data_IF_213378221340
#
_entry.id   IF_213378221340
#
_cell.length_a   1.000
_cell.length_b   1.000
_cell.length_c   1.000
_cell.angle_alpha   90.00
_cell.angle_beta   90.00
_cell.angle_gamma   90.00
#
_symmetry.space_group_name_H-M   'P 1'
#
loop_
_entity.id
_entity.type
_entity.pdbx_description
1 polymer ?
#
# COMPACT_ATOMS: atom_id res chain seq x y z
N UNK A 1 -33.07 -23.71 35.13
CA UNK A 1 -33.85 -23.18 33.71
C UNK A 1 -33.57 -22.29 33.49
N UNK A 2 -32.43 -22.51 32.51
CA UNK A 2 -32.03 -21.13 31.81
C UNK A 2 -31.90 -21.58 30.64
N UNK A 3 -32.00 -23.23 30.02
CA UNK A 3 -30.90 -23.07 28.82
C UNK A 3 -31.97 -23.38 27.83
N UNK A 4 -33.75 -23.30 28.10
CA UNK A 4 -34.43 -23.29 26.90
C UNK A 4 -34.95 -22.06 26.07
N UNK A 5 -34.44 -20.36 27.38
CA UNK A 5 -34.58 -19.28 26.47
C UNK A 5 -33.38 -18.63 25.20
N UNK A 6 -32.25 -19.57 25.62
CA UNK A 6 -31.26 -19.28 24.68
C UNK A 6 -31.48 -20.23 23.35
N UNK A 7 -31.97 -21.08 23.03
CA UNK A 7 -32.57 -21.70 22.11
C UNK A 7 -33.50 -21.24 21.20
N UNK A 8 -34.69 -20.27 21.99
CA UNK A 8 -35.61 -19.46 21.50
C UNK A 8 -35.25 -18.18 20.58
N UNK A 9 -34.01 -17.64 20.95
CA UNK A 9 -33.52 -15.97 20.57
C UNK A 9 -32.72 -16.70 19.37
N UNK A 10 -31.85 -17.46 18.98
CA UNK A 10 -31.03 -18.39 18.09
C UNK A 10 -32.24 -18.81 17.14
N UNK A 11 -33.03 -19.49 17.28
CA UNK A 11 -33.70 -19.75 15.97
C UNK A 11 -34.52 -18.55 16.02
N UNK A 12 -34.84 -17.33 16.17
CA UNK A 12 -35.66 -16.73 15.79
C UNK A 12 -34.61 -15.97 14.85
N UNK A 13 -33.09 -15.43 15.73
CA UNK A 13 -32.54 -14.88 14.36
C UNK A 13 -31.61 -15.55 13.10
N UNK A 14 -32.27 -17.23 13.18
CA UNK A 14 -31.86 -18.07 11.83
C UNK A 14 -32.97 -17.85 10.68
N UNK A 15 -34.00 -17.20 11.47
CA UNK A 15 -35.29 -16.97 10.91
C UNK A 15 -34.98 -16.00 9.76
N UNK A 16 -34.87 -14.35 10.59
CA UNK A 16 -34.42 -13.39 9.96
C UNK A 16 -33.06 -13.55 9.26
N UNK A 17 -32.19 -13.98 9.31
CA UNK A 17 -30.99 -14.25 8.13
C UNK A 17 -31.57 -14.50 7.10
N UNK A 18 -32.48 -15.49 6.95
CA UNK A 18 -33.07 -16.56 5.89
C UNK A 18 -34.25 -15.56 5.18
N UNK A 19 -34.52 -14.56 5.82
CA UNK A 19 -35.48 -13.84 5.19
C UNK A 19 -34.82 -12.60 4.14
N UNK A 20 -33.68 -12.35 4.42
CA UNK A 20 -32.92 -11.58 3.56
C UNK A 20 -31.79 -12.22 2.25
N UNK A 21 -32.94 -13.16 1.72
CA UNK A 21 -32.56 -13.73 0.70
C UNK A 21 -33.45 -13.17 -0.52
N UNK A 22 -32.68 -12.63 -1.67
CA UNK A 22 -33.52 -12.38 -2.79
C UNK A 22 -34.76 -11.36 -3.47
N UNK A 23 -34.15 -10.36 -3.26
CA UNK A 23 -34.65 -9.59 -4.62
C UNK A 23 -32.98 -9.31 -5.37
N UNK A 24 -32.67 -10.62 -5.38
CA UNK A 24 -31.88 -10.17 -7.26
C UNK A 24 -33.25 -10.57 -8.36
N UNK A 25 -33.32 -9.02 -8.52
CA UNK A 25 -33.68 -8.77 -9.67
C UNK A 25 -32.52 -8.58 -11.31
N UNK A 26 -32.46 -9.57 -11.43
CA UNK A 26 -31.56 -9.55 -12.37
C UNK A 26 -32.18 -8.99 -13.63
N UNK A 27 -32.12 -7.40 -13.21
CA UNK A 27 -31.84 -6.58 -14.40
C UNK A 27 -30.83 -7.12 -15.49
N UNK A 28 -31.13 -7.89 -16.10
CA UNK A 28 -30.64 -7.72 -17.42
C UNK A 28 -30.00 -6.10 -18.08
N UNK A 29 -29.57 -5.49 -17.60
CA UNK A 29 -28.71 -4.15 -17.90
C UNK A 29 -28.42 -4.81 -19.11
N UNK A 30 -28.62 -4.16 -20.53
CA UNK A 30 -27.87 -4.47 -22.05
C UNK A 30 -26.74 -4.42 -21.46
N UNK A 31 -25.58 -5.09 -22.54
CA UNK A 31 -24.21 -4.81 -21.70
C UNK A 31 -24.01 -3.68 -23.10
N UNK A 32 -23.37 -2.73 -22.15
CA UNK A 32 -22.52 -1.37 -22.36
C UNK A 32 -21.54 -1.53 -23.58
N UNK A 33 -21.25 -1.52 -24.65
CA UNK A 33 -20.01 -1.50 -25.85
C UNK A 33 -19.27 -0.18 -25.91
N UNK A 34 -17.96 -0.34 -25.14
CA UNK A 34 -17.20 0.61 -24.53
C UNK A 34 -15.73 0.55 -26.03
N UNK A 35 -15.44 1.45 -26.82
CA UNK A 35 -14.65 1.17 -27.59
C UNK A 35 -13.47 1.75 -27.04
N UNK A 36 -12.19 1.75 -26.63
CA UNK A 36 -11.00 2.39 -26.28
C UNK A 36 -10.04 2.30 -27.37
N UNK A 37 -9.83 3.68 -27.28
CA UNK A 37 -8.54 4.21 -28.68
C UNK A 37 -7.28 4.53 -28.12
N UNK A 38 -6.33 3.65 -27.65
CA UNK A 38 -4.91 3.85 -27.67
C UNK A 38 -3.84 4.66 -28.36
N UNK A 39 -2.76 5.27 -28.33
CA UNK A 39 -2.07 5.88 -28.95
C UNK A 39 -0.65 4.76 -29.11
N UNK A 40 -0.86 4.10 -28.09
CA UNK A 40 0.67 3.37 -28.10
C UNK A 40 0.47 1.78 -28.42
N UNK A 41 1.39 1.15 -28.08
CA UNK A 41 1.40 -0.04 -28.22
C UNK A 41 0.56 -0.90 -27.10
N UNK A 42 0.20 -2.44 -27.90
CA UNK A 42 -0.53 -2.87 -26.26
C UNK A 42 0.04 -2.93 -24.92
N UNK A 43 1.13 -3.00 -24.93
CA UNK A 43 1.83 -3.70 -24.25
C UNK A 43 2.27 -2.21 -22.86
N UNK A 44 2.05 -1.18 -23.58
CA UNK A 44 2.19 -0.06 -22.65
C UNK A 44 1.97 0.21 -21.21
N UNK A 45 2.54 0.42 -20.56
CA UNK A 45 2.64 -0.02 -18.93
C UNK A 45 1.67 0.75 -18.23
N UNK A 46 1.42 2.07 -18.80
CA UNK A 46 0.10 2.40 -18.02
C UNK A 46 -1.23 2.58 -18.13
N UNK A 47 -1.40 1.39 -19.70
CA UNK A 47 -2.70 0.58 -20.31
C UNK A 47 -3.22 -0.11 -19.47
N UNK A 48 -2.41 -1.15 -18.88
CA UNK A 48 -2.64 -2.04 -17.73
C UNK A 48 -3.21 -1.87 -16.64
N UNK A 49 -2.61 -0.74 -16.20
CA UNK A 49 -3.33 -0.19 -14.49
C UNK A 49 -4.28 0.67 -14.89
N UNK A 50 -4.94 1.42 -16.07
CA UNK A 50 -5.93 2.12 -16.58
C UNK A 50 -7.25 1.02 -16.98
N UNK A 51 -6.56 -0.29 -17.18
CA UNK A 51 -7.53 -1.45 -17.63
C UNK A 51 -8.59 -1.34 -16.60
N UNK A 52 -7.11 -2.26 -15.40
CA UNK A 52 -7.67 -2.53 -13.99
C UNK A 52 -8.24 -1.38 -13.18
N UNK A 53 -8.34 -0.29 -13.70
CA UNK A 53 -9.01 1.36 -12.83
C UNK A 53 -10.40 1.26 -13.13
N UNK A 54 -10.25 1.11 -14.93
CA UNK A 54 -11.68 0.85 -15.29
C UNK A 54 -12.86 -0.36 -15.30
N UNK A 55 -11.47 -1.50 -14.88
CA UNK A 55 -12.79 -2.43 -15.00
C UNK A 55 -13.37 -2.66 -13.56
N UNK A 56 -12.38 -2.06 -12.87
CA UNK A 56 -12.85 -2.05 -11.19
C UNK A 56 -13.96 -0.66 -10.68
N UNK A 57 -13.96 0.33 -11.54
CA UNK A 57 -14.98 1.11 -11.43
C UNK A 57 -16.07 0.94 -12.14
N UNK A 58 -16.10 0.63 -13.42
CA UNK A 58 -17.33 0.41 -14.04
C UNK A 58 -18.26 -1.06 -13.32
N UNK A 59 -17.48 -1.95 -12.65
CA UNK A 59 -17.85 -2.92 -11.71
C UNK A 59 -19.19 -2.26 -10.56
N UNK A 60 -17.97 -1.30 -9.86
CA UNK A 60 -18.33 -0.73 -8.68
C UNK A 60 -19.75 0.35 -9.30
N UNK A 61 -20.18 0.60 -10.19
CA UNK A 61 -21.35 1.29 -10.52
C UNK A 61 -22.38 0.68 -11.16
N UNK A 62 -22.42 -0.63 -10.86
CA UNK A 62 -22.95 -1.67 -12.16
C UNK A 62 -23.41 -1.79 -13.40
N UNK A 63 -22.17 -1.59 -13.63
CA UNK A 63 -22.25 -1.23 -15.47
C UNK A 63 -21.63 -2.51 -16.00
N UNK A 64 -22.31 -2.93 -16.57
CA UNK A 64 -22.01 -4.47 -17.54
C UNK A 64 -21.41 -3.88 -19.00
N UNK A 65 -20.47 -4.02 -19.44
CA UNK A 65 -19.46 -3.28 -20.66
C UNK A 65 -18.51 -4.51 -21.17
N UNK A 66 -19.10 -4.53 -22.06
CA UNK A 66 -17.92 -4.97 -23.53
C UNK A 66 -16.78 -4.34 -24.06
N UNK A 67 -15.55 -4.38 -22.96
CA UNK A 67 -14.69 -3.19 -23.79
C UNK A 67 -13.68 -3.89 -24.97
N UNK A 68 -14.02 -3.10 -25.86
CA UNK A 68 -12.37 -3.52 -27.03
C UNK A 68 -11.49 -2.33 -27.41
N UNK A 69 -10.66 -2.72 -27.09
CA UNK A 69 -8.99 -1.83 -27.18
C UNK A 69 -8.43 -2.23 -28.70
N UNK A 70 -8.34 -0.69 -29.02
CA UNK A 70 -7.77 -0.64 -30.47
C UNK A 70 -6.37 0.34 -30.07
N UNK A 71 -5.04 -0.05 -30.62
CA UNK A 71 -3.73 0.37 -30.33
C UNK A 71 -3.50 0.68 -31.88
N UNK A 72 -2.83 2.69 -32.05
CA UNK A 72 -2.36 3.20 -33.08
C UNK A 72 -1.39 2.29 -33.44
N UNK A 73 -0.45 2.53 -32.44
CA UNK A 73 1.23 1.98 -32.28
C UNK A 73 2.03 3.33 -33.04
N UNK A 74 1.53 4.40 -32.00
CA UNK A 74 2.35 5.55 -32.74
C UNK A 74 3.94 6.03 -33.08
N UNK A 75 4.36 5.39 -32.06
CA UNK A 75 5.80 5.14 -32.21
C UNK A 75 6.35 4.83 -33.68
N UNK A 76 5.59 3.67 -34.15
CA UNK A 76 5.47 2.98 -35.31
C UNK A 76 5.28 3.56 -36.48
N UNK A 77 3.94 3.51 -36.75
CA UNK A 77 3.24 4.55 -37.58
C UNK A 77 3.34 5.58 -37.89
N UNK A 78 3.32 6.55 -39.02
CA UNK A 78 2.93 7.86 -39.29
C UNK A 78 1.21 8.18 -39.13
N UNK A 79 1.08 9.33 -38.66
CA UNK A 79 -0.19 10.15 -38.30
C UNK A 79 -0.85 9.38 -39.69
N UNK A 80 -0.79 9.49 -40.81
CA UNK A 80 -0.88 8.99 -41.79
C UNK A 80 -2.15 7.74 -42.08
N UNK A 81 -0.99 6.75 -41.63
CA UNK A 81 -0.61 5.99 -41.21
C UNK A 81 -1.92 5.02 -40.40
N UNK A 82 -1.78 5.73 -39.28
CA UNK A 82 -2.24 5.80 -37.54
C UNK A 82 -3.67 6.12 -38.56
N UNK A 83 -4.43 7.36 -38.78
CA UNK A 83 -5.46 7.44 -39.40
C UNK A 83 -6.03 6.78 -40.00
N UNK A 84 -5.48 6.01 -41.37
CA UNK A 84 -6.12 5.13 -41.89
C UNK A 84 -6.22 3.76 -41.31
N UNK A 85 -4.90 2.79 -40.67
CA UNK A 85 -5.63 2.06 -39.65
C UNK A 85 -7.00 2.39 -38.84
N UNK A 86 -7.01 3.49 -38.21
CA UNK A 86 -8.23 3.75 -37.30
C UNK A 86 -9.40 3.20 -38.42
N UNK A 87 -9.42 4.38 -39.28
CA UNK A 87 -11.02 4.07 -40.20
C UNK A 87 -10.97 2.95 -40.83
N UNK A 88 -10.03 1.85 -41.15
CA UNK A 88 -10.43 0.52 -41.12
C UNK A 88 -10.81 -0.12 -40.11
N UNK A 89 -10.28 0.00 -39.12
CA UNK A 89 -10.78 -0.90 -37.90
C UNK A 89 -12.84 -0.29 -37.07
N UNK A 90 -12.47 1.32 -37.18
CA UNK A 90 -13.72 2.04 -37.25
C UNK A 90 -14.42 1.28 -38.48
N UNK A 91 -14.81 1.06 -39.53
CA UNK A 91 -15.68 0.14 -40.67
C UNK A 91 -16.04 -1.05 -39.75
N UNK A 92 -15.12 -1.88 -39.41
CA UNK A 92 -14.90 -2.83 -38.92
C UNK A 92 -16.11 -3.21 -37.41
N UNK A 93 -15.54 -2.14 -37.15
CA UNK A 93 -16.49 -1.96 -35.36
C UNK A 93 -17.93 -1.46 -35.74
N UNK A 94 -17.80 -0.76 -36.59
CA UNK A 94 -19.43 -0.07 -36.98
C UNK A 94 -20.42 -1.38 -36.71
N UNK A 95 -20.84 -2.18 -36.84
CA UNK A 95 -21.40 -3.46 -37.02
C UNK A 95 -21.72 -3.76 -35.62
N UNK A 96 -20.35 -3.88 -34.94
CA UNK A 96 -20.50 -3.73 -33.52
C UNK A 96 -21.02 -2.49 -32.54
N UNK A 97 -21.06 -1.77 -33.15
CA UNK A 97 -22.29 -0.25 -32.73
C UNK A 97 -21.82 0.10 -31.61
N UNK A 98 -20.35 0.75 -30.98
CA UNK A 98 -20.32 1.06 -29.24
C UNK A 98 -21.17 1.97 -29.21
N UNK A 99 -21.48 2.26 -27.89
CA UNK A 99 -22.45 3.07 -27.07
C UNK A 99 -21.74 4.33 -26.92
N UNK A 100 -19.89 4.35 -26.83
CA UNK A 100 -19.30 5.50 -26.59
C UNK A 100 -18.05 4.75 -26.60
N UNK A 101 -17.08 6.03 -27.13
CA UNK A 101 -15.25 5.73 -27.59
C UNK A 101 -14.47 7.01 -26.22
N UNK A 102 -13.82 6.06 -25.65
CA UNK A 102 -12.97 6.20 -24.94
C UNK A 102 -11.69 6.69 -25.28
N UNK A 103 -11.40 7.75 -25.26
CA UNK A 103 -9.57 8.28 -26.53
C UNK A 103 -8.60 7.94 -25.47
N UNK A 104 -7.75 7.51 -25.58
CA UNK A 104 -6.12 8.09 -24.65
C UNK A 104 -5.20 8.59 -24.98
N UNK A 105 -4.82 9.98 -25.19
CA UNK A 105 -3.61 10.35 -25.67
C UNK A 105 -3.62 11.37 -26.64
N UNK A 106 -2.78 12.46 -27.10
CA UNK A 106 -3.33 13.30 -28.31
C UNK A 106 -3.12 12.23 -29.68
N UNK A 107 -2.43 11.86 -29.85
CA UNK A 107 -2.43 10.99 -31.43
C UNK A 107 -3.52 9.89 -31.21
N UNK A 108 -3.61 9.80 -30.32
CA UNK A 108 -5.90 8.73 -30.72
C UNK A 108 -6.67 9.64 -31.06
N UNK A 109 -6.78 10.80 -30.06
CA UNK A 109 -7.69 11.80 -30.83
C UNK A 109 -7.41 12.78 -31.98
N UNK A 110 -6.06 12.90 -32.39
CA UNK A 110 -6.04 13.29 -33.68
C UNK A 110 -6.57 12.97 -34.62
N UNK A 111 -6.12 11.34 -34.50
CA UNK A 111 -6.52 10.43 -35.18
C UNK A 111 -7.82 10.16 -35.74
N UNK A 112 -8.56 9.93 -34.48
CA UNK A 112 -10.17 10.02 -34.51
C UNK A 112 -10.53 11.02 -35.26
N UNK A 113 -10.16 12.26 -34.54
CA UNK A 113 -10.73 13.92 -35.27
C UNK A 113 -10.33 13.65 -36.89
N UNK A 114 -9.46 13.46 -37.13
CA UNK A 114 -9.20 13.63 -38.44
C UNK A 114 -9.25 12.32 -39.39
N UNK A 115 -9.62 10.96 -39.20
CA UNK A 115 -10.18 10.01 -39.92
C UNK A 115 -11.59 10.56 -40.20
N UNK A 116 -12.20 11.58 -39.90
CA UNK A 116 -13.90 12.07 -40.30
C UNK A 116 -13.99 11.00 -40.37
N UNK A 117 -14.29 9.92 -39.90
CA UNK A 117 -14.97 8.44 -39.43
C UNK A 117 -16.51 9.01 -39.01
N UNK A 118 -17.53 8.49 -39.36
CA UNK A 118 -19.17 8.60 -39.28
C UNK A 118 -19.54 8.50 -37.36
N UNK A 119 -18.55 7.46 -37.18
CA UNK A 119 -18.61 7.34 -35.65
C UNK A 119 -18.08 8.10 -34.98
N UNK A 120 -17.25 8.98 -35.34
CA UNK A 120 -16.41 9.72 -34.58
C UNK A 120 -17.38 11.60 -34.42
N UNK A 121 -18.35 11.02 -35.39
CA UNK A 121 -19.41 12.39 -34.70
C UNK A 121 -20.99 12.05 -34.18
N UNK A 122 -20.97 10.41 -34.25
CA UNK A 122 -22.51 10.08 -33.99
C UNK A 122 -22.40 9.43 -32.32
N UNK A 123 -20.99 9.01 -32.17
CA UNK A 123 -21.23 8.11 -30.72
C UNK A 123 -20.43 9.18 -30.05
N UNK A 124 -20.92 9.52 -28.37
CA UNK A 124 -20.19 9.91 -27.79
C UNK A 124 -19.13 9.59 -27.25
N UNK A 125 -17.72 10.41 -27.49
CA UNK A 125 -16.80 10.86 -27.08
C UNK A 125 -16.10 10.91 -25.85
N UNK A 126 -15.52 10.42 -24.98
CA UNK A 126 -14.47 10.74 -23.52
C UNK A 126 -13.45 10.84 -24.18
N UNK A 127 -12.86 12.30 -23.90
CA UNK A 127 -11.17 11.63 -23.94
C UNK A 127 -9.85 12.28 -22.69
N UNK A 128 -8.65 11.36 -22.94
CA UNK A 128 -7.91 11.75 -21.78
C UNK A 128 -6.81 12.05 -21.67
N UNK A 129 -5.67 12.12 -20.95
CA UNK A 129 -4.21 12.25 -21.37
C UNK A 129 -4.06 13.03 -22.74
N UNK A 130 -4.77 13.66 -22.98
CA UNK A 130 -4.49 15.04 -23.80
C UNK A 130 -3.56 15.84 -23.88
N UNK A 131 -2.43 16.57 -23.49
CA UNK A 131 -1.50 17.26 -23.28
C UNK A 131 -1.64 19.19 -24.13
N UNK A 132 -2.25 18.37 -25.88
CA UNK A 132 -2.16 19.95 -26.19
C UNK A 132 -3.60 19.64 -27.81
N UNK A 133 -4.75 19.73 -26.85
CA UNK A 133 -5.88 19.36 -27.57
C UNK A 133 -6.24 20.84 -28.65
N UNK A 134 -6.35 19.95 -29.66
CA UNK A 134 -7.00 21.26 -30.70
C UNK A 134 -8.13 21.65 -30.68
N UNK A 135 -8.15 22.89 -29.39
CA UNK A 135 -9.66 23.10 -28.74
C UNK A 135 -10.74 23.80 -30.07
N UNK A 136 -10.19 24.70 -31.17
CA UNK A 136 -11.46 25.08 -32.44
C UNK A 136 -11.49 23.88 -32.81
N UNK A 137 -10.88 23.04 -33.04
CA UNK A 137 -11.54 21.77 -33.83
C UNK A 137 -12.36 20.67 -32.93
N UNK A 138 -12.09 20.40 -31.48
CA UNK A 138 -13.22 20.15 -30.42
C UNK A 138 -14.34 20.74 -30.57
N UNK A 139 -14.20 21.98 -30.34
CA UNK A 139 -15.83 22.82 -30.22
C UNK A 139 -16.28 22.30 -31.32
N UNK A 140 -16.15 21.88 -32.61
CA UNK A 140 -16.20 21.51 -33.88
C UNK A 140 -17.35 19.70 -33.63
N UNK A 141 -17.00 19.41 -32.38
CA UNK A 141 -17.52 17.97 -32.32
C UNK A 141 -18.61 18.13 -30.75
N UNK A 142 -19.73 18.43 -31.02
CA UNK A 142 -20.85 18.52 -29.93
C UNK A 142 -20.56 17.37 -29.08
N UNK A 143 -20.75 16.00 -29.38
CA UNK A 143 -20.48 14.69 -29.11
C UNK A 143 -18.97 14.70 -28.32
N UNK A 144 -18.07 15.30 -28.08
CA UNK A 144 -16.89 15.25 -27.55
C UNK A 144 -16.99 15.61 -26.09
N UNK A 145 -16.31 15.52 -24.91
CA UNK A 145 -16.06 15.84 -23.73
C UNK A 145 -14.61 15.15 -23.27
N UNK A 146 -14.39 15.73 -22.40
CA UNK A 146 -12.63 15.23 -21.74
C UNK A 146 -11.47 15.97 -21.39
N UNK A 147 -10.74 15.27 -20.65
CA UNK A 147 -9.39 16.17 -19.39
C UNK A 147 -8.46 16.62 -20.69
N UNK A 148 -8.04 17.25 -20.31
CA UNK A 148 -6.43 17.71 -20.89
C UNK A 148 -5.17 17.87 -19.88
N UNK A 149 -4.18 17.71 -19.77
CA UNK A 149 -3.12 17.56 -18.99
C UNK A 149 -1.86 18.62 -18.73
N UNK A 150 -2.27 19.35 -19.83
CA UNK A 150 -1.28 20.54 -19.83
C UNK A 150 -0.31 20.82 -18.91
N UNK A 151 1.26 20.14 -19.30
CA UNK A 151 2.47 20.41 -18.58
C UNK A 151 2.38 21.61 -18.20
N UNK A 152 2.53 22.04 -16.94
CA UNK A 152 2.71 23.19 -15.95
C UNK A 152 4.25 23.18 -15.96
N UNK A 153 5.25 23.60 -16.45
CA UNK A 153 6.48 23.50 -16.46
C UNK A 153 7.37 24.81 -15.69
N UNK A 154 6.49 26.02 -15.58
CA UNK A 154 7.04 27.26 -14.85
C UNK A 154 7.20 26.40 -13.28
N UNK A 155 5.90 25.99 -13.09
CA UNK A 155 5.71 25.20 -11.50
C UNK A 155 6.79 24.12 -11.20
N UNK A 156 7.01 23.27 -12.42
CA UNK A 156 8.02 22.19 -12.10
C UNK A 156 9.52 22.85 -12.16
N UNK A 157 9.81 23.62 -13.33
CA UNK A 157 11.06 24.66 -12.56
C UNK A 157 11.41 25.40 -11.31
N UNK A 158 10.18 26.08 -10.89
CA UNK A 158 10.25 26.92 -9.06
C UNK A 158 10.44 25.76 -8.47
N UNK A 159 10.04 24.44 -8.59
CA UNK A 159 9.89 23.26 -7.57
C UNK A 159 11.04 22.71 -7.37
N UNK A 160 11.90 22.35 -8.73
CA UNK A 160 13.61 22.01 -9.33
C UNK A 160 14.21 23.20 -8.43
N UNK A 161 14.25 24.20 -8.34
CA UNK A 161 15.22 25.40 -7.55
C UNK A 161 14.59 25.46 -6.36
N UNK A 162 13.59 25.11 -5.86
CA UNK A 162 13.33 24.83 -4.31
C UNK A 162 14.22 23.49 -3.45
N UNK A 163 14.42 22.83 -4.52
CA UNK A 163 14.66 21.12 -4.34
C UNK A 163 16.23 21.06 -3.93
N UNK A 164 16.33 21.23 -5.46
CA UNK A 164 17.64 21.22 -5.90
C UNK A 164 18.63 22.48 -5.94
N UNK A 165 18.28 23.56 -5.39
CA UNK A 165 18.54 25.18 -4.73
C UNK A 165 18.65 25.30 -6.48
N UNK A 166 19.74 26.88 -7.08
CA UNK A 166 20.30 27.43 -8.02
C UNK A 166 21.02 26.65 -8.87
N UNK A 167 20.78 25.84 -9.91
CA UNK A 167 21.05 25.18 -10.75
C UNK A 167 20.55 24.95 -12.00
N UNK A 168 21.27 24.55 -13.10
CA UNK A 168 21.04 24.18 -14.66
C UNK A 168 20.18 23.32 -14.66
N UNK A 169 19.00 23.85 -15.49
CA UNK A 169 17.69 22.90 -15.93
C UNK A 169 17.95 22.20 -17.44
N UNK A 170 18.44 20.82 -17.51
CA UNK A 170 18.37 20.32 -18.55
C UNK A 170 17.50 19.58 -19.12
N UNK A 171 16.93 20.06 -20.32
CA UNK A 171 15.79 19.21 -21.12
C UNK A 171 16.35 18.64 -22.40
N UNK A 172 15.49 17.27 -22.08
CA UNK A 172 16.46 16.21 -23.40
C UNK A 172 14.87 16.50 -24.12
N UNK A 173 15.57 16.44 -25.51
CA UNK A 173 14.27 17.22 -26.86
C UNK A 173 14.86 16.41 -28.22
N UNK A 174 14.04 16.33 -29.07
CA UNK A 174 13.75 15.84 -29.96
C UNK A 174 13.47 16.87 -31.66
N UNK A 175 13.37 16.18 -32.53
CA UNK A 175 12.88 17.40 -33.64
C UNK A 175 11.40 16.79 -34.16
N UNK A 176 10.45 16.02 -32.95
CA UNK A 176 9.45 15.78 -33.63
C UNK A 176 8.03 17.05 -33.24
N UNK A 177 7.37 17.03 -34.05
CA UNK A 177 6.56 18.02 -33.81
C UNK A 177 5.84 18.42 -32.45
N UNK A 178 5.56 17.36 -31.93
CA UNK A 178 4.68 17.41 -30.51
C UNK A 178 6.11 17.67 -29.37
N UNK A 179 7.30 17.25 -29.74
CA UNK A 179 8.60 17.71 -28.43
C UNK A 179 8.66 19.45 -29.10
N UNK A 180 9.21 19.80 -29.77
CA UNK A 180 8.35 21.67 -30.74
C UNK A 180 7.29 22.06 -30.24
N UNK A 181 6.13 21.92 -29.78
CA UNK A 181 5.36 22.14 -29.35
C UNK A 181 5.53 22.00 -27.94
N UNK A 182 5.46 21.50 -27.44
CA UNK A 182 6.31 21.42 -26.10
C UNK A 182 7.05 22.12 -25.90
N UNK A 183 7.86 22.36 -26.47
CA UNK A 183 9.10 23.10 -26.32
C UNK A 183 8.90 24.61 -26.52
N UNK A 184 8.04 25.24 -27.57
CA UNK A 184 7.87 26.54 -27.58
C UNK A 184 6.65 26.86 -26.47
N UNK A 185 5.74 25.81 -25.90
CA UNK A 185 4.58 25.73 -24.90
C UNK A 185 5.52 26.17 -23.46
N UNK A 186 7.18 25.14 -23.47
CA UNK A 186 7.76 25.47 -22.29
C UNK A 186 8.09 27.09 -22.23
N UNK A 187 8.75 27.56 -23.42
CA UNK A 187 9.19 28.76 -23.32
C UNK A 187 8.78 29.97 -23.49
N UNK A 188 7.28 29.63 -23.54
CA UNK A 188 6.25 30.78 -23.34
C UNK A 188 5.64 30.55 -21.86
N UNK A 189 5.96 29.76 -21.16
CA UNK A 189 5.57 29.77 -19.57
C UNK A 189 6.72 29.80 -19.09
N UNK A 190 8.07 30.13 -19.53
CA UNK A 190 9.28 30.54 -18.19
C UNK A 190 9.65 31.87 -18.96
N UNK A 191 8.99 32.60 -19.86
CA UNK A 191 9.48 33.73 -20.28
C UNK A 191 10.04 34.88 -19.51
N UNK A 192 9.16 34.78 -18.00
CA UNK A 192 9.44 35.59 -17.36
C UNK A 192 10.40 35.37 -16.06
N UNK A 193 10.42 33.67 -16.20
CA UNK A 193 11.27 33.13 -14.57
C UNK A 193 12.95 33.14 -15.78
N UNK A 194 13.26 32.81 -16.70
CA UNK A 194 14.23 32.49 -17.73
C UNK A 194 15.32 33.93 -18.09
N UNK A 195 14.84 35.19 -17.70
CA UNK A 195 15.49 36.28 -17.66
C UNK A 195 17.07 35.47 -16.83
N UNK A 196 17.48 34.27 -16.53
CA UNK A 196 18.50 33.82 -16.21
C UNK A 196 18.28 32.43 -17.13
N UNK A 197 19.74 32.67 -18.18
CA UNK A 197 20.29 31.70 -18.76
C UNK A 197 20.10 30.26 -18.55
N UNK A 198 19.07 29.45 -18.18
CA UNK A 198 20.13 28.15 -16.78
C UNK A 198 19.09 26.81 -17.13
N UNK A 199 18.57 27.28 -18.74
CA UNK A 199 17.41 25.78 -19.19
C UNK A 199 18.54 25.95 -20.51
N UNK A 200 18.64 24.26 -20.90
CA UNK A 200 19.34 24.20 -21.87
C UNK A 200 18.80 22.62 -22.19
N UNK A 201 18.53 23.09 -23.88
CA UNK A 201 17.46 21.83 -24.83
C UNK A 201 19.00 21.19 -25.20
N UNK A 202 18.83 19.79 -24.98
CA UNK A 202 19.82 18.97 -25.80
C UNK A 202 18.80 17.87 -26.96
N UNK A 203 19.21 18.21 -27.92
CA UNK A 203 18.74 17.60 -29.03
C UNK A 203 19.64 16.23 -29.40
N UNK A 204 18.47 15.39 -29.13
CA UNK A 204 18.94 13.66 -29.47
C UNK A 204 18.92 13.67 -31.11
N UNK A 205 18.56 14.32 -32.01
CA UNK A 205 18.22 13.95 -33.45
C UNK A 205 19.71 14.52 -34.14
N UNK A 206 20.37 15.22 -33.64
CA UNK A 206 21.98 15.89 -34.25
C UNK A 206 22.93 15.00 -33.53
N UNK A 207 22.67 14.21 -32.38
CA UNK A 207 23.52 13.26 -32.20
C UNK A 207 23.56 11.93 -32.80
N UNK A 208 22.68 11.19 -33.60
CA UNK A 208 22.67 10.48 -33.90
C UNK A 208 23.08 10.43 -35.36
N UNK A 209 23.94 11.42 -36.02
CA UNK A 209 23.43 11.91 -37.60
C UNK A 209 25.22 11.15 -37.62
N UNK A 210 25.62 11.09 -38.69
CA UNK A 210 26.72 10.42 -39.36
C UNK A 210 28.30 11.28 -39.20
N UNK A 211 27.82 12.35 -38.98
CA UNK A 211 28.53 13.40 -38.18
C UNK A 211 28.83 13.59 -37.01
N UNK A 212 28.60 12.89 -35.65
CA UNK A 212 28.27 12.93 -34.69
C UNK A 212 30.05 13.87 -33.93
N UNK A 213 29.34 14.71 -33.23
CA UNK A 213 30.42 15.46 -32.27
C UNK A 213 31.25 14.57 -31.55
N UNK A 214 32.28 14.48 -31.33
CA UNK A 214 33.05 13.91 -30.60
C UNK A 214 33.43 14.17 -29.19
N UNK A 215 33.35 13.87 -28.47
CA UNK A 215 33.60 14.23 -26.79
C UNK A 215 34.31 15.25 -26.82
N UNK A 216 35.37 15.09 -27.51
CA UNK A 216 36.99 16.23 -27.51
C UNK A 216 36.33 17.43 -28.04
N UNK A 217 34.86 17.72 -28.32
CA UNK A 217 34.77 18.85 -29.50
C UNK A 217 33.72 19.66 -28.46
N UNK A 218 33.18 19.37 -27.35
CA UNK A 218 32.01 19.69 -26.45
C UNK A 218 32.82 20.54 -25.42
N UNK A 219 33.67 20.95 -25.01
CA UNK A 219 34.16 22.46 -24.55
C UNK A 219 34.34 23.55 -25.95
N UNK A 220 34.20 23.05 -27.15
CA UNK A 220 33.78 24.10 -27.95
C UNK A 220 32.13 24.51 -28.15
N UNK A 221 31.24 23.84 -27.49
CA UNK A 221 29.75 23.86 -28.04
C UNK A 221 29.14 25.04 -27.26
N UNK A 222 28.56 26.20 -27.98
CA UNK A 222 28.36 27.46 -27.02
C UNK A 222 26.96 26.83 -25.93
N UNK A 223 27.39 26.89 -24.95
CA UNK A 223 25.82 26.11 -23.79
C UNK A 223 24.57 26.75 -23.96
N UNK A 224 24.01 27.28 -25.28
CA UNK A 224 22.70 27.16 -25.59
C UNK A 224 22.49 26.32 -26.49
N UNK A 225 22.63 25.36 -27.03
CA UNK A 225 22.33 24.35 -28.00
C UNK A 225 23.51 23.21 -27.67
N UNK A 226 22.94 22.54 -26.84
CA UNK A 226 23.68 21.27 -26.49
C UNK A 226 23.01 19.63 -27.26
N UNK A 227 23.88 18.99 -28.17
CA UNK A 227 23.27 17.75 -28.79
C UNK A 227 23.64 16.55 -28.14
N UNK A 228 22.74 15.55 -27.41
CA UNK A 228 23.25 14.50 -26.85
C UNK A 228 22.62 12.86 -28.50
N UNK A 229 23.33 12.80 -28.17
CA UNK A 229 23.46 11.17 -29.26
C UNK A 229 22.94 10.00 -28.41
N UNK A 230 22.53 9.24 -29.31
CA UNK A 230 22.43 7.66 -28.43
C UNK A 230 23.72 7.30 -27.39
N UNK A 231 24.76 8.16 -27.34
CA UNK A 231 25.62 8.38 -26.62
C UNK A 231 25.57 7.40 -25.00
N UNK A 232 25.94 6.56 -24.30
CA UNK A 232 26.00 5.59 -23.72
C UNK A 232 25.52 6.60 -22.27
N UNK A 233 24.78 6.77 -21.36
CA UNK A 233 24.63 7.89 -19.86
C UNK A 233 25.90 8.14 -19.32
N UNK A 234 26.77 7.63 -19.44
CA UNK A 234 28.17 7.90 -18.84
C UNK A 234 28.76 9.07 -19.75
N UNK A 235 28.68 9.13 -21.08
CA UNK A 235 28.80 9.87 -22.17
C UNK A 235 28.04 11.43 -21.92
N UNK A 236 26.95 10.95 -21.55
CA UNK A 236 25.89 12.40 -21.12
C UNK A 236 26.51 13.19 -19.79
N UNK A 237 26.87 12.42 -19.05
CA UNK A 237 27.06 13.37 -17.85
C UNK A 237 28.68 13.32 -18.11
N UNK A 238 29.13 13.15 -18.70
CA UNK A 238 30.42 13.78 -18.69
C UNK A 238 30.72 14.90 -19.42
N UNK A 239 29.35 15.08 -20.65
CA UNK A 239 29.37 15.97 -21.58
C UNK A 239 29.15 16.97 -20.14
N UNK A 240 28.18 16.81 -19.76
CA UNK A 240 27.30 18.00 -18.62
C UNK A 240 28.12 18.77 -17.76
N UNK A 241 29.83 17.71 -16.86
CA UNK A 241 30.19 17.83 -16.55
C UNK A 241 31.56 18.90 -17.15
N UNK A 242 31.58 18.76 -18.55
CA UNK A 242 32.43 19.81 -19.02
C UNK A 242 31.65 21.09 -19.24
N UNK A 243 30.47 21.06 -18.93
CA UNK A 243 30.09 22.53 -18.94
C UNK A 243 30.47 23.90 -17.95
N UNK A 244 31.56 24.13 -17.18
CA UNK A 244 31.56 25.15 -16.53
C UNK A 244 32.28 24.15 -14.97
N UNK A 245 32.72 24.77 -14.15
CA UNK A 245 33.16 24.30 -12.71
C UNK A 245 32.50 25.53 -11.93
N UNK A 246 31.59 26.38 -12.44
CA UNK A 246 30.87 27.47 -11.70
C UNK A 246 29.70 27.15 -11.66
N UNK A 247 29.13 25.90 -11.71
CA UNK A 247 27.47 25.71 -11.40
C UNK A 247 27.71 24.10 -11.09
N UNK A 248 27.31 24.60 -10.04
CA UNK A 248 27.72 23.51 -8.88
C UNK A 248 26.25 22.12 -8.67
N UNK A 249 25.09 22.28 -9.38
CA UNK A 249 23.76 22.11 -9.22
C UNK A 249 23.08 21.97 -10.47
N UNK A 250 22.97 20.72 -10.74
CA UNK A 250 22.38 20.77 -12.28
C UNK A 250 21.41 19.52 -11.81
N UNK A 251 19.86 19.54 -13.06
CA UNK A 251 19.18 18.87 -12.97
C UNK A 251 18.57 18.74 -14.31
N UNK A 252 18.16 17.01 -14.73
CA UNK A 252 17.10 17.28 -15.64
C UNK A 252 15.65 17.07 -15.26
N UNK A 253 15.10 17.63 -16.85
CA UNK A 253 13.56 17.64 -16.52
C UNK A 253 12.93 17.18 -17.92
N UNK A 254 12.68 15.75 -17.78
CA UNK A 254 11.90 14.94 -18.53
C UNK A 254 10.22 15.66 -18.63
N UNK A 255 10.15 16.13 -20.07
CA UNK A 255 8.87 16.19 -20.54
C UNK A 255 8.45 15.07 -21.65
N UNK A 256 8.99 13.84 -21.57
CA UNK A 256 8.54 12.27 -22.46
C UNK A 256 8.70 11.71 -21.87
N UNK A 257 8.09 10.34 -21.94
CA UNK A 257 8.53 9.09 -21.88
C UNK A 257 9.25 8.45 -22.84
N UNK A 258 10.81 7.98 -22.80
CA UNK A 258 11.49 7.36 -23.56
C UNK A 258 12.47 6.49 -23.24
N UNK A 259 13.15 5.57 -23.82
CA UNK A 259 14.64 5.40 -22.98
C UNK A 259 15.51 6.34 -22.97
N UNK A 260 15.72 6.86 -23.58
CA UNK A 260 16.60 8.21 -22.91
C UNK A 260 16.34 8.45 -21.62
N UNK A 261 15.22 9.24 -21.46
CA UNK A 261 14.42 9.64 -20.03
C UNK A 261 14.48 8.88 -19.21
N UNK A 262 14.41 7.61 -19.34
CA UNK A 262 14.20 6.77 -17.93
C UNK A 262 16.12 6.39 -18.40
N UNK A 263 17.03 6.44 -19.02
CA UNK A 263 17.87 5.93 -18.76
C UNK A 263 18.70 7.15 -17.94
N UNK A 264 18.80 8.18 -18.26
CA UNK A 264 19.02 9.66 -17.59
C UNK A 264 18.62 9.32 -15.56
N UNK A 265 17.02 9.03 -15.90
CA UNK A 265 16.46 9.00 -13.99
C UNK A 265 17.61 7.88 -13.25
N UNK A 266 17.39 6.26 -14.17
CA UNK A 266 18.73 5.26 -13.46
C UNK A 266 20.24 5.86 -13.82
N UNK A 267 20.63 6.16 -14.41
CA UNK A 267 22.64 6.65 -14.23
C UNK A 267 22.48 7.58 -14.34
N UNK A 268 21.63 8.55 -14.26
CA UNK A 268 22.09 9.84 -14.30
C UNK A 268 23.28 10.48 -12.62
N UNK A 269 24.26 11.46 -12.95
CA UNK A 269 24.75 11.97 -12.00
C UNK A 269 24.08 12.98 -11.41
N UNK A 270 23.00 13.79 -11.96
CA UNK A 270 21.87 14.69 -11.59
C UNK A 270 20.80 14.45 -11.16
N UNK A 271 20.01 14.94 -10.45
CA UNK A 271 18.28 14.30 -10.27
C UNK A 271 17.77 14.59 -11.63
N UNK A 272 16.74 13.70 -12.04
CA UNK A 272 16.01 13.97 -12.74
C UNK A 272 14.33 14.17 -12.45
N UNK A 273 13.95 14.95 -12.83
CA UNK A 273 12.40 15.51 -12.41
C UNK A 273 11.31 15.30 -13.80
N UNK A 274 10.42 15.24 -14.00
CA UNK A 274 9.40 14.98 -14.80
C UNK A 274 7.98 15.70 -14.53
N UNK A 275 7.69 16.20 -15.55
CA UNK A 275 6.29 16.83 -16.07
C UNK A 275 5.00 15.75 -16.13
N UNK A 276 6.06 14.31 -16.45
CA UNK A 276 4.60 13.01 -16.86
C UNK A 276 4.58 11.91 -15.02
N UNK A 277 3.59 11.78 -15.40
CA UNK A 277 3.23 11.08 -13.90
C UNK A 277 3.93 9.88 -13.91
N UNK A 278 3.63 9.00 -14.92
CA UNK A 278 4.37 7.90 -15.76
C UNK A 278 5.91 7.41 -15.22
N UNK A 279 6.68 8.54 -15.00
CA UNK A 279 8.23 8.56 -15.07
C UNK A 279 8.30 8.31 -13.17
N UNK A 280 7.23 8.53 -12.56
CA UNK A 280 7.43 9.03 -11.26
C UNK A 280 7.12 7.53 -10.35
N UNK A 281 7.77 7.30 -9.80
CA UNK A 281 7.35 5.63 -8.58
C UNK A 281 7.49 4.50 -9.49
N UNK A 282 8.22 4.64 -10.43
CA UNK A 282 8.40 2.99 -11.66
C UNK A 282 9.50 2.27 -11.56
N UNK A 283 10.75 2.92 -10.74
CA UNK A 283 11.75 2.61 -10.74
C UNK A 283 13.04 3.16 -11.72
N UNK A 284 12.02 4.15 -11.97
CA UNK A 284 12.71 5.11 -13.52
C UNK A 284 13.85 6.39 -12.68
N UNK A 285 13.81 5.95 -11.66
CA UNK A 285 15.00 7.36 -11.15
C UNK A 285 14.69 8.24 -11.19
N UNK A 286 13.25 9.17 -11.34
CA UNK A 286 12.93 10.18 -11.27
C UNK A 286 12.74 10.49 -9.99
N UNK A 287 12.92 11.74 -9.47
CA UNK A 287 12.70 12.43 -8.63
C UNK A 287 11.09 12.44 -8.56
N UNK A 288 10.72 13.33 -8.87
CA UNK A 288 9.15 13.62 -8.73
C UNK A 288 9.11 15.01 -9.57
N UNK A 289 7.67 15.70 -9.68
CA UNK A 289 7.18 16.77 -10.78
C UNK A 289 5.91 17.15 -10.41
N UNK A 290 5.58 18.35 -10.32
CA UNK A 290 4.01 18.63 -10.58
C UNK A 290 3.48 18.02 -11.67
N UNK A 291 2.57 17.07 -11.92
CA UNK A 291 2.15 16.24 -12.83
C UNK A 291 0.38 15.82 -12.56
N UNK A 292 -0.05 15.76 -13.63
CA UNK A 292 -1.17 15.37 -13.42
C UNK A 292 -1.59 13.88 -12.89
N UNK A 293 -2.18 13.55 -11.86
CA UNK A 293 -2.47 12.52 -11.40
C UNK A 293 -3.24 10.96 -12.01
N UNK A 294 -2.40 10.16 -12.96
CA UNK A 294 -2.99 9.42 -13.86
C UNK A 294 -4.32 8.70 -13.11
N UNK A 295 -3.75 8.39 -12.11
CA UNK A 295 -5.17 7.28 -11.46
C UNK A 295 -6.35 8.16 -11.17
N UNK A 296 -6.21 9.73 -10.46
CA UNK A 296 -7.47 10.53 -10.55
C UNK A 296 -8.44 11.06 -11.98
N UNK A 297 -7.39 11.57 -12.90
CA UNK A 297 -7.70 11.47 -14.27
C UNK A 297 -8.58 9.87 -15.18
N UNK A 298 -7.96 8.97 -14.95
CA UNK A 298 -9.10 7.99 -15.50
C UNK A 298 -10.09 7.67 -14.33
N UNK A 299 -10.54 7.82 -13.15
CA UNK A 299 -10.93 7.74 -12.28
C UNK A 299 -12.18 8.51 -13.04
N UNK A 300 -11.55 10.15 -13.35
CA UNK A 300 -12.94 11.34 -13.63
C UNK A 300 -13.74 10.91 -15.30
N UNK A 301 -12.47 10.13 -15.98
CA UNK A 301 -13.02 9.94 -17.36
C UNK A 301 -13.63 8.56 -17.45
N UNK A 302 -13.23 7.58 -16.66
CA UNK A 302 -14.82 6.09 -16.24
C UNK A 302 -15.84 6.88 -15.78
N UNK A 303 -15.45 7.77 -14.62
CA UNK A 303 -17.07 8.26 -14.11
C UNK A 303 -17.68 9.15 -15.44
N UNK A 304 -17.04 9.83 -15.75
CA UNK A 304 -17.78 10.25 -16.73
C UNK A 304 -18.67 9.59 -18.10
N UNK A 305 -17.72 8.65 -18.84
CA UNK A 305 -18.31 7.70 -19.22
C UNK A 305 -19.55 6.91 -18.71
N UNK A 306 -19.63 6.40 -17.68
CA UNK A 306 -20.58 5.51 -16.46
C UNK A 306 -21.58 6.88 -16.77
N UNK A 307 -21.35 7.81 -16.25
CA UNK A 307 -22.59 8.86 -16.45
C UNK A 307 -23.27 8.96 -17.86
N UNK A 308 -22.67 8.78 -18.48
CA UNK A 308 -22.89 9.17 -20.11
C UNK A 308 -23.76 7.72 -20.66
N UNK A 309 -23.55 6.58 -19.90
CA UNK A 309 -24.15 5.47 -20.10
C UNK A 309 -25.51 5.19 -19.49
N UNK A 310 -25.29 5.67 -18.37
CA UNK A 310 -26.43 5.84 -17.90
C UNK A 310 -27.72 6.81 -18.30
N UNK A 311 -27.11 7.82 -18.97
CA UNK A 311 -28.36 8.75 -20.01
C UNK A 311 -27.79 10.54 -19.37
N UNK A 312 -27.09 10.51 -18.63
CA UNK A 312 -26.71 11.68 -18.55
C UNK A 312 -26.37 12.41 -19.77
N UNK A 313 -26.65 13.99 -20.09
CA UNK A 313 -26.50 14.86 -21.53
C UNK A 313 -25.03 15.00 -21.55
N UNK A 314 -24.31 14.73 -22.95
CA UNK A 314 -22.74 15.48 -22.97
C UNK A 314 -22.94 16.74 -22.86
N UNK A 315 -23.61 17.77 -23.23
CA UNK A 315 -24.15 19.01 -22.37
C UNK A 315 -23.99 19.38 -21.02
N UNK A 316 -24.10 18.57 -20.21
CA UNK A 316 -24.23 18.85 -18.77
C UNK A 316 -22.81 18.90 -18.24
N UNK A 317 -21.46 18.82 -19.02
CA UNK A 317 -20.41 17.90 -18.87
C UNK A 317 -18.92 19.56 -19.74
N UNK A 318 -18.35 19.67 -19.37
CA UNK A 318 -17.58 20.93 -19.99
C UNK A 318 -16.94 19.53 -21.41
N UNK A 319 -17.07 20.71 -22.31
CA UNK A 319 -16.66 19.69 -23.42
C UNK A 319 -14.73 19.57 -23.17
N UNK A 320 -14.21 20.82 -22.26
CA UNK A 320 -12.64 20.46 -22.44
C UNK A 320 -12.82 20.97 -20.91
N UNK A 321 -11.68 20.11 -20.37
CA UNK A 321 -11.95 20.24 -18.70
C UNK A 321 -10.09 20.21 -18.10
N UNK A 322 -9.63 20.77 -17.26
CA UNK A 322 -8.32 20.31 -16.47
C UNK A 322 -8.00 19.27 -15.88
N UNK A 323 -7.52 18.22 -16.36
CA UNK A 323 -6.90 17.38 -14.99
C UNK A 323 -6.08 17.65 -14.26
N UNK A 324 -6.39 16.94 -12.49
CA UNK A 324 -6.40 17.39 -11.31
C UNK A 324 -4.77 17.17 -11.51
N UNK A 325 -3.98 17.98 -11.16
CA UNK A 325 -2.33 17.58 -10.60
C UNK A 325 -1.72 18.06 -9.40
N UNK A 326 -0.82 16.99 -9.21
CA UNK A 326 -0.26 17.25 -7.45
C UNK A 326 0.65 17.10 -7.47
N UNK A 327 1.98 17.86 -6.58
CA UNK A 327 3.12 17.46 -6.21
C UNK A 327 3.29 16.00 -6.30
N UNK A 328 4.00 15.24 -6.93
CA UNK A 328 4.54 13.73 -6.74
C UNK A 328 5.69 13.18 -6.58
N UNK A 329 6.51 12.41 -5.43
CA UNK A 329 7.71 11.89 -5.35
C UNK A 329 7.77 10.63 -5.26
N UNK A 330 9.39 10.00 -5.48
CA UNK A 330 9.45 8.65 -5.25
C UNK A 330 10.53 8.76 -4.39
N UNK A 331 9.57 7.99 -2.66
CA UNK A 331 10.67 8.32 -1.99
C UNK A 331 12.30 7.66 -1.92
N UNK A 332 12.64 6.28 -2.61
CA UNK A 332 13.50 5.96 -2.85
C UNK A 332 14.29 6.97 -3.60
N UNK A 333 14.20 7.79 -4.63
CA UNK A 333 14.89 8.36 -5.12
C UNK A 333 14.75 9.75 -4.84
N UNK A 334 13.83 10.29 -3.52
CA UNK A 334 14.58 11.59 -2.58
C UNK A 334 15.83 11.16 -2.08
N UNK A 335 15.64 10.17 -1.29
CA UNK A 335 17.03 9.35 -0.30
C UNK A 335 18.12 9.09 -0.98
N UNK A 336 17.80 8.90 -2.52
CA UNK A 336 19.16 8.77 -3.14
C UNK A 336 20.30 10.17 -3.19
N UNK A 337 19.31 11.10 -3.79
CA UNK A 337 19.24 12.18 -3.75
C UNK A 337 20.27 13.43 -2.66
N UNK A 338 19.66 12.84 -1.33
CA UNK A 338 19.57 13.26 -0.23
C UNK A 338 18.53 14.90 0.20
N UNK A 339 17.42 14.66 -0.55
CA UNK A 339 16.56 15.72 -1.34
C UNK A 339 15.54 15.77 0.65
N UNK A 340 15.21 16.79 1.33
CA UNK A 340 15.02 16.60 2.62
C UNK A 340 13.24 16.62 2.53
N UNK A 341 12.73 15.80 2.80
CA UNK A 341 11.27 15.80 2.41
C UNK A 341 10.68 16.99 3.30
N UNK A 342 11.37 17.79 4.17
CA UNK A 342 10.51 18.98 4.82
C UNK A 342 10.56 20.16 3.72
N UNK A 343 11.21 19.92 2.77
CA UNK A 343 11.45 21.06 1.39
C UNK A 343 10.36 20.73 0.63
N UNK A 344 9.83 19.88 0.78
CA UNK A 344 8.42 19.10 -0.75
C UNK A 344 7.43 20.63 -0.34
N UNK A 345 6.22 20.90 -1.22
CA UNK A 345 5.58 21.31 -1.09
C UNK A 345 4.46 20.47 -0.23
N UNK A 346 3.61 21.36 0.57
CA UNK A 346 2.51 20.93 1.36
C UNK A 346 1.08 20.13 0.66
N UNK A 347 0.69 18.78 1.02
CA UNK A 347 0.01 17.88 0.25
C UNK A 347 0.59 16.93 -0.95
N UNK A 348 1.99 16.73 -0.89
CA UNK A 348 2.98 16.21 -1.75
C UNK A 348 2.55 14.60 -1.22
N UNK A 349 2.19 13.93 -2.51
CA UNK A 349 1.91 12.64 -2.21
C UNK A 349 3.52 11.85 -2.60
N UNK A 350 3.93 11.10 -1.75
CA UNK A 350 5.18 10.25 -1.88
C UNK A 350 4.56 8.62 -2.17
N UNK A 351 5.06 8.43 -3.33
CA UNK A 351 5.37 6.87 -4.21
C UNK A 351 6.18 6.45 -3.16
N UNK A 352 6.09 5.05 -3.47
CA UNK A 352 6.96 3.93 -2.74
C UNK A 352 7.35 4.13 -1.17
N UNK A 353 6.36 4.91 -0.67
CA UNK A 353 7.52 5.19 1.05
C UNK A 353 7.21 3.93 1.61
N UNK A 354 8.20 3.75 2.31
CA UNK A 354 8.48 2.09 3.50
C UNK A 354 7.19 1.95 4.26
N UNK A 355 6.30 1.32 4.26
CA UNK A 355 5.22 0.92 5.17
C UNK A 355 5.51 1.34 6.68
N UNK A 356 6.63 1.10 7.00
CA UNK A 356 7.45 1.31 8.81
C UNK A 356 7.44 3.23 8.78
N UNK A 357 7.85 3.69 8.02
CA UNK A 357 8.44 5.24 7.36
C UNK A 357 6.74 6.00 7.25
N UNK A 358 6.14 5.09 6.88
CA UNK A 358 4.25 5.69 6.10
C UNK A 358 3.51 5.67 7.41
N UNK A 359 3.57 4.63 8.22
CA UNK A 359 2.77 3.93 9.64
C UNK A 359 3.76 4.37 11.03
N UNK A 360 4.40 5.17 10.68
CA UNK A 360 5.59 4.96 12.03
C UNK A 360 4.84 5.53 13.12
N UNK A 361 4.01 6.52 13.63
CA UNK A 361 3.30 6.70 14.55
C UNK A 361 2.25 6.14 14.98
N UNK A 362 1.73 4.90 13.95
CA UNK A 362 0.95 3.99 14.38
C UNK A 362 1.57 2.70 15.01
N UNK A 363 2.69 2.71 14.42
CA UNK A 363 3.23 1.35 15.09
C UNK A 363 3.97 1.88 16.50
N UNK A 364 4.59 3.48 16.48
CA UNK A 364 4.91 3.23 17.86
C UNK A 364 3.66 3.36 18.80
N UNK A 365 2.56 4.29 18.53
CA UNK A 365 1.47 3.62 19.25
C UNK A 365 0.91 2.35 19.63
N UNK A 366 0.53 1.30 18.89
CA UNK A 366 0.39 0.07 18.78
C UNK A 366 1.29 -0.45 19.85
N UNK A 367 2.90 -0.10 19.75
CA UNK A 367 4.20 -0.96 20.44
C UNK A 367 3.69 -0.18 21.91
N UNK A 368 3.17 1.03 22.02
CA UNK A 368 3.05 1.92 23.60
C UNK A 368 1.53 0.88 23.99
N UNK A 369 1.07 0.76 23.55
CA UNK A 369 -0.33 0.02 24.46
C UNK A 369 -0.21 -1.25 23.81
N UNK A 370 1.04 -2.17 23.61
CA UNK A 370 1.67 -3.36 23.40
C UNK A 370 2.38 -3.58 24.95
N UNK A 371 3.37 -2.52 25.09
CA UNK A 371 4.32 -2.65 26.50
C UNK A 371 2.74 -1.89 27.93
N UNK A 372 1.95 -1.18 27.54
CA UNK A 372 1.08 -1.19 28.93
C UNK A 372 0.30 -2.37 29.32
N UNK A 373 -0.32 -2.99 28.11
CA UNK A 373 -1.20 -3.98 28.15
C UNK A 373 0.00 -5.31 28.71
N UNK A 374 1.40 -5.36 28.49
CA UNK A 374 2.44 -6.21 29.22
C UNK A 374 2.24 -6.12 30.56
N UNK A 375 2.47 -4.54 31.11
CA UNK A 375 2.68 -4.44 32.81
C UNK A 375 1.33 -4.60 33.17
N UNK A 376 0.33 -4.67 32.78
CA UNK A 376 -0.94 -4.94 33.60
C UNK A 376 -0.71 -6.02 33.15
N UNK A 377 -0.67 -7.17 32.64
CA UNK A 377 -0.83 -8.55 32.85
C UNK A 377 0.66 -8.91 34.00
N UNK A 378 1.60 -8.52 33.62
CA UNK A 378 2.30 -8.42 34.91
C UNK A 378 1.92 -7.98 35.98
N UNK A 379 1.80 -7.05 36.51
CA UNK A 379 1.10 -6.12 37.53
C UNK A 379 -0.22 -7.20 38.15
N UNK A 380 -1.05 -7.83 37.25
CA UNK A 380 -1.99 -8.86 37.90
C UNK A 380 -1.46 -9.86 37.88
N UNK A 381 -0.63 -10.84 37.22
CA UNK A 381 0.14 -12.16 37.55
C UNK A 381 1.07 -12.02 38.86
N UNK A 382 1.64 -10.74 39.65
CA UNK A 382 2.60 -10.72 40.88
C UNK A 382 1.22 -10.35 41.92
N UNK A 383 0.04 -10.05 41.70
CA UNK A 383 -0.81 -9.58 42.77
C UNK A 383 -1.52 -11.43 42.92
N UNK A 384 -1.91 -11.72 41.84
CA UNK A 384 -2.36 -13.47 42.25
C UNK A 384 -0.97 -14.33 42.73
N UNK A 385 0.22 -13.80 42.10
CA UNK A 385 1.18 -14.62 43.53
C UNK A 385 0.99 -14.36 44.77
N UNK A 386 1.12 -13.12 44.71
CA UNK A 386 1.54 -12.52 46.86
C UNK A 386 -0.04 -13.04 47.36
N UNK A 387 -1.36 -12.86 46.46
CA UNK A 387 -2.31 -13.97 47.18
C UNK A 387 -2.09 -14.97 47.31
N UNK A 388 -1.79 -16.17 46.83
CA UNK A 388 -1.08 -17.33 46.61
C UNK A 388 -0.13 -17.61 47.70
N UNK A 389 0.63 -17.15 47.43
CA UNK A 389 1.76 -16.80 49.03
C UNK A 389 1.01 -16.19 50.43
N UNK A 390 0.52 -15.58 50.45
CA UNK A 390 -0.22 -15.56 51.57
C UNK A 390 -1.20 -16.62 52.24
N UNK A 391 -2.01 -17.04 51.24
CA UNK A 391 -2.68 -18.16 51.17
C UNK A 391 -2.28 -19.36 52.08
N UNK A 392 -0.91 -19.52 51.66
CA UNK A 392 -0.34 -20.46 51.72
C UNK A 392 0.43 -20.89 53.45
N UNK A 393 0.51 -19.60 53.65
CA UNK A 393 1.32 -18.90 54.88
C UNK A 393 0.41 -19.25 55.71
N UNK A 394 -0.67 -18.79 55.96
CA UNK A 394 -1.84 -18.69 56.58
C UNK A 394 -2.20 -20.34 56.69
N UNK A 395 -2.35 -21.19 55.64
CA UNK A 395 -3.01 -22.44 55.18
C UNK A 395 -1.76 -23.19 56.66
N UNK A 396 -0.69 -22.96 57.26
CA UNK A 396 0.56 -23.38 57.42
C UNK A 396 0.71 -23.31 58.83
N UNK A 397 0.14 -21.47 59.25
CA UNK A 397 0.06 -21.13 60.47
C UNK A 397 -1.17 -21.69 60.79
N UNK A 398 -2.08 -22.02 60.38
CA UNK A 398 -3.35 -22.72 61.05
C UNK A 398 -3.06 -24.26 61.51
N UNK A 399 -2.48 -24.79 60.49
CA UNK A 399 -2.17 -26.21 60.67
C UNK A 399 -0.95 -26.31 61.83
N UNK A 400 0.08 -25.56 61.55
CA UNK A 400 1.09 -25.30 63.39
C UNK A 400 0.42 -25.20 64.36
N UNK A 401 -0.69 -24.03 64.49
CA UNK A 401 -1.42 -23.90 65.91
C UNK A 401 -2.44 -25.33 65.65
N UNK A 402 -3.38 -25.89 65.01
CA UNK A 402 -3.71 -27.44 65.39
C UNK A 402 -2.85 -28.34 65.65
N UNK A 403 -2.06 -28.71 65.22
CA UNK A 403 -0.50 -29.56 65.49
C UNK A 403 -0.01 -29.15 66.97
N UNK A 404 -0.47 -28.20 67.46
CA UNK A 404 0.36 -27.22 68.90
C UNK A 404 -0.70 -27.54 70.02
N UNK A 405 -1.95 -27.35 69.68
CA UNK A 405 -2.64 -27.57 70.20
C UNK A 405 -3.34 -29.33 70.35
N UNK A 406 -3.58 -29.79 69.89
CA UNK A 406 -3.24 -31.28 69.27
C UNK A 406 -2.30 -31.96 70.46
N UNK A 407 -0.79 -32.10 70.51
CA UNK A 407 0.39 -31.97 71.45
C UNK A 407 -0.21 -31.53 72.56
N UNK A 408 -0.52 -30.06 72.69
CA UNK A 408 -0.86 -29.76 74.30
C UNK A 408 -1.85 -30.52 74.88
N UNK A 409 -3.11 -31.10 73.78
CA UNK A 409 -3.90 -31.82 74.67
C UNK A 409 -3.71 -33.42 74.87
N UNK A 410 -2.82 -33.90 74.46
CA UNK A 410 -2.41 -35.18 74.31
C UNK A 410 -1.35 -35.00 75.59
N UNK A 411 -0.49 -34.32 76.09
CA UNK A 411 0.13 -34.20 76.84
C UNK A 411 -0.58 -33.90 78.29
N UNK A 412 -1.63 -33.26 78.19
CA UNK A 412 -2.36 -32.97 79.50
C UNK A 412 -3.11 -33.95 79.50
N UNK A 413 -3.60 -35.06 78.76
CA UNK A 413 -4.56 -36.23 79.28
C UNK A 413 -3.84 -37.53 79.69
N UNK A 414 -2.52 -37.38 79.88
CA UNK A 414 -1.60 -39.28 79.47
C UNK A 414 -2.35 -40.24 78.42
N UNK A 415 -2.18 -39.20 76.93
CA UNK A 415 -3.48 -39.69 76.12
C UNK A 415 -1.83 -39.91 75.11
N UNK A 416 -1.44 -41.43 74.36
CA UNK A 416 -0.64 -41.52 73.88
C UNK A 416 -0.62 -41.75 72.57
N UNK A 417 -0.78 -41.30 71.36
CA UNK A 417 -1.31 -41.41 69.96
C UNK A 417 -0.35 -43.21 69.66
N UNK A 418 -0.61 -44.10 68.68
CA UNK A 418 -0.43 -44.72 68.16
C UNK A 418 -0.99 -44.65 66.96
N UNK A 419 0.29 -45.77 65.71
CA UNK A 419 -0.21 -45.67 64.43
C UNK A 419 0.05 -47.77 64.44
N UNK A 420 -1.22 -48.14 63.94
CA UNK A 420 -1.48 -49.60 63.53
C UNK A 420 -1.13 -50.15 62.06
N UNK A 421 -0.34 -50.75 61.52
CA UNK A 421 -0.45 -51.20 60.26
C UNK A 421 0.64 -52.68 60.04
N UNK A 422 0.34 -53.49 59.06
CA UNK A 422 0.41 -54.75 59.04
C UNK A 422 1.02 -55.46 60.55
N UNK A 423 0.23 -55.31 61.60
CA UNK A 423 0.75 -56.19 62.58
C UNK A 423 1.61 -56.02 63.53
N UNK A 424 1.83 -54.35 62.94
CA UNK A 424 3.15 -53.73 64.25
C UNK A 424 2.56 -52.49 64.90
N UNK A 425 2.67 -52.22 66.02
CA UNK A 425 1.98 -50.72 66.39
C UNK A 425 3.69 -50.04 66.62
N UNK A 426 2.97 -48.81 66.16
CA UNK A 426 4.21 -47.72 66.67
C UNK A 426 3.39 -46.64 67.33
N UNK A 427 3.84 -46.48 68.58
CA UNK A 427 3.38 -45.35 69.62
C UNK A 427 4.75 -43.96 69.22
N UNK A 428 3.71 -42.98 70.13
CA UNK A 428 4.39 -41.54 69.89
C UNK A 428 6.00 -42.05 70.89
N UNK A 429 7.02 -41.41 70.66
CA UNK A 429 7.64 -41.49 71.81
C UNK A 429 7.39 -41.29 73.16
N UNK A 430 6.44 -40.64 73.64
CA UNK A 430 6.57 -40.68 75.03
C UNK A 430 6.02 -41.42 75.59
N UNK A 431 5.04 -42.70 74.76
CA UNK A 431 4.61 -43.84 75.68
C UNK A 431 5.92 -44.51 75.67
N UNK A 432 6.87 -45.07 74.79
CA UNK A 432 7.84 -45.92 75.34
C UNK A 432 8.95 -45.09 76.24
N UNK A 433 8.89 -43.91 76.67
CA UNK A 433 9.49 -43.40 77.58
C UNK A 433 8.57 -43.11 79.01
N UNK A 434 7.65 -43.61 78.91
CA UNK A 434 6.47 -43.27 80.03
C UNK A 434 6.64 -44.96 80.33
N UNK A 435 6.37 -45.78 79.76
CA UNK A 435 6.61 -47.70 80.20
C UNK A 435 8.34 -48.05 80.00
N UNK A 436 9.13 -46.94 80.13
CA UNK A 436 10.78 -47.28 80.13
C UNK A 436 11.35 -48.51 79.01
N UNK A 437 10.69 -47.87 77.96
CA UNK A 437 11.13 -48.91 76.64
C UNK A 437 11.58 -48.50 75.74
N UNK A 438 12.25 -48.91 75.04
CA UNK A 438 12.95 -48.27 73.61
C UNK A 438 12.29 -48.18 72.82
N UNK A 439 12.55 -46.97 71.94
CA UNK A 439 11.41 -46.60 70.97
C UNK A 439 11.59 -46.77 69.51
N UNK A 440 11.27 -48.08 69.77
CA UNK A 440 11.08 -49.04 68.43
C UNK A 440 9.50 -49.65 68.34
N UNK A 441 9.25 -49.66 66.52
CA UNK A 441 7.93 -51.18 66.70
C UNK A 441 7.83 -51.82 67.12
N UNK A 442 6.74 -51.92 68.02
CA UNK A 442 6.37 -53.44 68.56
C UNK A 442 5.24 -54.05 67.57
N UNK A 443 5.65 -55.34 68.04
CA UNK A 443 4.68 -56.33 67.20
C UNK A 443 3.58 -56.86 67.91
N UNK A 444 2.59 -57.05 67.56
CA UNK A 444 1.39 -56.90 67.59
C UNK A 444 1.39 -58.27 69.37
N UNK A 445 2.20 -59.82 69.10
CA UNK A 445 2.33 -60.05 69.93
C UNK A 445 3.11 -59.40 71.00
N UNK A 446 4.31 -59.08 71.12
CA UNK A 446 5.08 -58.13 71.99
C UNK A 446 4.41 -57.46 72.76
N UNK A 447 3.31 -56.63 72.30
CA UNK A 447 2.08 -55.83 72.68
C UNK A 447 1.39 -56.57 73.69
N UNK A 448 0.62 -57.51 73.44
CA UNK A 448 -0.01 -58.26 73.84
C UNK A 448 0.44 -58.83 75.23
N UNK A 449 1.89 -59.34 75.35
CA UNK A 449 2.41 -59.96 76.14
C UNK A 449 2.60 -58.68 77.60
N UNK A 450 2.37 -57.48 77.15
CA UNK A 450 2.55 -56.34 77.83
C UNK A 450 1.52 -55.65 78.69
N UNK A 451 0.18 -56.27 78.01
CA UNK A 451 -0.96 -55.70 78.49
C UNK A 451 -1.07 -56.42 79.67
N UNK A 452 -2.23 -55.73 80.75
CA UNK A 452 -2.43 -56.77 82.04
C UNK A 452 -3.15 -57.59 81.89
N UNK A 453 -3.56 -58.56 82.28
CA UNK A 453 -4.25 -60.05 81.95
C UNK A 453 -5.57 -59.71 81.68
N UNK A 454 -6.12 -58.86 82.80
CA UNK A 454 -7.29 -58.19 83.07
C UNK A 454 -7.95 -57.25 82.10
N UNK A 455 -7.21 -56.80 81.19
CA UNK A 455 -7.47 -56.07 80.26
C UNK A 455 -7.40 -56.51 78.57
N UNK A 456 -6.39 -57.60 78.80
CA UNK A 456 -5.99 -57.94 77.58
C UNK A 456 -7.78 -58.64 76.96
N UNK A 457 -8.66 -59.15 77.49
CA UNK A 457 -9.85 -59.79 76.62
C UNK A 457 -10.71 -58.82 76.05
N UNK A 458 -10.36 -57.19 76.98
CA UNK A 458 -10.91 -55.86 76.21
C UNK A 458 -10.10 -55.75 74.91
N UNK A 459 -8.88 -55.89 75.06
CA UNK A 459 -7.97 -55.41 74.00
C UNK A 459 -8.40 -56.62 72.87
N UNK A 460 -8.16 -57.81 73.05
CA UNK A 460 -8.30 -58.85 71.80
C UNK A 460 -9.99 -58.56 71.20
N UNK A 461 -11.13 -57.63 71.99
CA UNK A 461 -12.11 -57.46 71.33
C UNK A 461 -12.16 -56.29 70.69
N UNK A 462 -11.69 -55.55 71.28
CA UNK A 462 -10.91 -54.25 70.45
C UNK A 462 -10.30 -54.37 68.85
N UNK A 463 -9.35 -55.00 69.54
CA UNK A 463 -8.28 -55.36 67.73
C UNK A 463 -9.35 -55.74 66.77
N UNK A 464 -10.21 -56.90 66.98
CA UNK A 464 -11.44 -57.68 65.94
C UNK A 464 -11.92 -56.34 65.22
N UNK A 465 -12.22 -55.43 65.87
CA UNK A 465 -13.12 -54.40 65.40
C UNK A 465 -11.94 -53.29 64.37
N UNK A 466 -10.72 -53.50 64.56
CA UNK A 466 -9.74 -52.74 64.16
C UNK A 466 -9.39 -53.44 63.01
N UNK A 467 -9.51 -54.97 62.91
CA UNK A 467 -9.40 -55.76 61.78
C UNK A 467 -10.14 -55.75 61.01
N UNK A 468 -11.47 -55.11 61.44
CA UNK A 468 -12.30 -55.83 60.50
C UNK A 468 -12.91 -54.40 59.87
N UNK A 469 -12.60 -53.46 59.73
CA UNK A 469 -13.16 -51.69 58.98
C UNK A 469 -11.51 -51.42 57.92
#
# INVERSE_FOLDING_TARGET
MPAKRLFGIISIIFLFVTCISCKSSTDLSEEKRILVIQSYEKHFPAYEKMKEIMSSDLRKKGIHASVYSFYLDCEQYSEKQQRQKLFKKLNELSTWNPDIILVNDDQALNALINSRHPLAKSIPVVFMGVSYPNIPIIRKYPNMTGFYDKPDYKRNIELIRRLVGNCIVIRVSDDTFQDNMMLADMNAQIQDICAVNNIYSLDRVRLSGKNGISISDIPKIKPDTMYISTLSTKSANALIKGFGENYYNKAYLATKRDYMTISLGRLSAFPCFSVINELIGNQNGVVGGYVTVFKDEVEAAVNRVVSILKGTPLSDFPQIEESNKAYVFDYGVLERWGIDSSKLPEGAIIANMPFVIQYKYYIWAAGFVLVVMLLLLFSYQRKRYIQEALHKKDAQEKLKREKTFLSFALDSGNIFAFRYSKGVFEFDNRFYHYLGMPCVPMKIEEFQDAIHPEELDNFLRDRNLLDSG
#
